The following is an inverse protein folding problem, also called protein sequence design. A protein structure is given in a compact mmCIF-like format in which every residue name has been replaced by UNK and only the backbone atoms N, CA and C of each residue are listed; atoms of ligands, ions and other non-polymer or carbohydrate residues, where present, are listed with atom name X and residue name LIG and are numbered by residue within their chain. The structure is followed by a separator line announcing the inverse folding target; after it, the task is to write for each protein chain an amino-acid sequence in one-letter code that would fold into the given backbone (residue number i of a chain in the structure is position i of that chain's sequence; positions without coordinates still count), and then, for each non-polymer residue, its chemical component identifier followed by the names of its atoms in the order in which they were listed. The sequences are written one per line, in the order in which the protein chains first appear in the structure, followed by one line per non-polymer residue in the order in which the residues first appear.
data_IF_153492295402
#
_entry.id   IF_153492295402
#
_cell.length_a   1.000
_cell.length_b   1.000
_cell.length_c   1.000
_cell.angle_alpha   90.00
_cell.angle_beta   90.00
_cell.angle_gamma   90.00
#
_symmetry.space_group_name_H-M   'P 1'
#
loop_
_entity.id
_entity.type
_entity.pdbx_description
1 polymer ?
#
# COMPACT_ATOMS: atom_id res chain seq x y z
N UNK A 1 8.76 -6.06 -28.32
CA UNK A 1 7.46 -5.33 -28.30
C UNK A 1 7.53 -4.45 -29.58
N UNK A 2 8.57 -3.45 -28.98
CA UNK A 2 9.22 -2.00 -29.55
C UNK A 2 9.18 -2.36 -30.92
N UNK A 3 10.26 -3.41 -30.97
CA UNK A 3 10.69 -3.74 -32.93
C UNK A 3 9.61 -4.19 -33.39
N UNK A 4 8.64 -4.44 -32.44
CA UNK A 4 7.67 -5.31 -33.73
C UNK A 4 6.28 -3.88 -34.08
N UNK A 5 6.40 -3.29 -33.08
CA UNK A 5 5.53 -1.75 -33.42
C UNK A 5 6.33 -0.57 -34.30
N UNK A 6 7.65 -0.52 -34.20
CA UNK A 6 8.43 0.43 -35.04
C UNK A 6 8.58 -0.14 -36.76
N UNK A 7 7.88 -1.74 -37.01
CA UNK A 7 8.53 -2.16 -37.91
C UNK A 7 7.14 -2.45 -38.81
N UNK A 8 6.18 -2.00 -38.57
CA UNK A 8 4.68 -2.38 -38.54
C UNK A 8 3.93 -1.03 -38.50
N UNK A 9 3.20 -0.53 -39.24
CA UNK A 9 2.22 0.76 -38.91
C UNK A 9 0.97 0.12 -38.21
N UNK A 10 0.35 -0.82 -39.03
CA UNK A 10 -0.76 -1.31 -38.45
C UNK A 10 -0.84 -2.45 -37.37
N UNK A 11 0.14 -1.95 -36.24
CA UNK A 11 0.31 -2.50 -34.54
C UNK A 11 0.24 -1.17 -34.04
N UNK A 12 0.08 0.22 -34.69
CA UNK A 12 0.05 1.18 -33.88
C UNK A 12 -1.12 1.19 -32.64
N UNK A 13 -1.71 0.44 -32.62
CA UNK A 13 -2.90 0.54 -31.69
C UNK A 13 -2.89 -0.29 -30.52
N UNK A 14 -1.00 -1.03 -30.52
CA UNK A 14 -0.84 -1.25 -29.11
C UNK A 14 -0.23 -0.80 -28.79
N UNK A 15 0.62 0.52 -29.06
CA UNK A 15 1.02 1.76 -28.55
C UNK A 15 1.06 1.90 -26.83
N UNK A 16 -0.40 1.82 -26.47
CA UNK A 16 -0.51 2.49 -24.91
C UNK A 16 -0.19 1.31 -24.40
N UNK A 17 -0.16 0.01 -25.14
CA UNK A 17 0.18 -1.48 -24.17
C UNK A 17 1.79 -1.46 -23.39
N UNK A 18 2.52 -1.31 -24.55
CA UNK A 18 4.13 -1.08 -24.88
C UNK A 18 3.69 0.30 -23.45
N UNK A 19 3.60 1.73 -23.98
CA UNK A 19 3.59 2.73 -23.21
C UNK A 19 3.23 2.03 -21.42
N UNK A 20 2.07 1.63 -20.80
CA UNK A 20 1.95 0.76 -19.44
C UNK A 20 2.65 0.03 -19.51
N UNK A 21 2.78 -1.02 -20.22
CA UNK A 21 4.19 -1.93 -19.59
C UNK A 21 5.49 -1.40 -19.29
N UNK A 22 6.15 -0.26 -20.21
CA UNK A 22 7.35 0.27 -19.61
C UNK A 22 6.93 0.98 -18.68
N UNK A 23 5.82 2.05 -18.21
CA UNK A 23 6.04 2.26 -17.09
C UNK A 23 5.80 1.61 -15.39
N UNK A 24 6.38 0.28 -16.06
CA UNK A 24 6.06 -0.62 -15.07
C UNK A 24 7.65 -1.35 -14.97
N UNK A 25 8.38 -0.96 -15.97
CA UNK A 25 10.28 -1.37 -16.47
C UNK A 25 10.80 -0.97 -15.40
N UNK A 26 11.54 -1.51 -14.03
CA UNK A 26 11.85 -0.78 -13.40
C UNK A 26 13.54 -1.11 -13.00
N UNK A 27 14.43 -2.12 -14.61
CA UNK A 27 15.32 -2.01 -14.68
C UNK A 27 16.64 -1.18 -14.28
N UNK A 28 15.82 0.29 -14.91
CA UNK A 28 16.73 1.47 -14.62
C UNK A 28 16.82 1.67 -13.37
N UNK A 29 18.24 2.39 -12.94
CA UNK A 29 18.50 2.53 -11.39
C UNK A 29 17.74 3.70 -10.99
N UNK A 30 17.61 4.99 -11.52
CA UNK A 30 16.72 6.11 -11.46
C UNK A 30 14.97 5.68 -11.22
N UNK A 31 15.05 4.62 -12.34
CA UNK A 31 13.34 4.40 -12.20
C UNK A 31 13.26 3.30 -10.81
N UNK A 32 14.01 2.29 -10.67
CA UNK A 32 13.85 1.90 -8.85
C UNK A 32 13.90 2.61 -7.85
N UNK A 33 14.94 3.87 -8.12
CA UNK A 33 14.60 4.60 -6.60
C UNK A 33 13.07 5.54 -6.56
N UNK A 34 12.85 5.92 -8.16
CA UNK A 34 11.24 6.69 -8.07
C UNK A 34 10.03 5.25 -7.50
N UNK A 35 10.44 3.83 -8.19
CA UNK A 35 9.46 2.92 -7.64
C UNK A 35 9.52 2.86 -5.52
N UNK A 36 10.01 2.67 -5.13
CA UNK A 36 10.59 2.73 -3.74
C UNK A 36 10.06 3.93 -3.07
N UNK A 37 9.79 5.07 -3.69
CA UNK A 37 8.77 5.79 -2.93
C UNK A 37 7.36 5.94 -3.28
N UNK A 38 6.83 5.05 -4.25
CA UNK A 38 5.67 4.60 -4.86
C UNK A 38 5.41 3.53 -3.42
N UNK A 39 6.37 2.92 -2.99
CA UNK A 39 5.77 2.12 -1.73
C UNK A 39 5.76 2.55 -0.35
N UNK A 40 4.69 1.39 0.75
CA UNK A 40 4.57 1.66 1.73
C UNK A 40 6.29 0.73 2.17
N UNK A 41 6.95 1.70 3.23
CA UNK A 41 7.82 1.41 3.52
C UNK A 41 7.66 0.32 5.21
N UNK A 42 6.99 -0.63 5.39
CA UNK A 42 6.44 -1.87 5.77
C UNK A 42 6.22 -2.39 5.00
N UNK A 43 6.48 -3.79 5.19
CA UNK A 43 5.76 -5.02 4.58
C UNK A 43 4.27 -5.05 4.95
N UNK A 44 3.56 -5.97 4.05
CA UNK A 44 1.81 -6.50 4.19
C UNK A 44 1.90 -6.53 5.30
N UNK A 45 2.77 -7.51 6.15
CA UNK A 45 2.49 -7.51 7.53
C UNK A 45 2.02 -6.38 8.85
N UNK A 46 3.01 -5.17 7.97
CA UNK A 46 2.64 -3.89 8.84
C UNK A 46 4.07 -3.84 9.93
N UNK A 47 5.22 -4.42 9.34
CA UNK A 47 6.25 -4.68 10.11
C UNK A 47 7.42 -3.87 8.89
N UNK A 48 7.97 -3.19 9.40
CA UNK A 48 9.14 -2.47 8.77
C UNK A 48 10.35 -3.85 8.38
N UNK A 49 11.17 -4.24 7.56
CA UNK A 49 11.92 -5.29 7.31
C UNK A 49 13.02 -4.85 7.10
N UNK A 50 14.41 -5.10 7.17
CA UNK A 50 15.82 -4.41 6.74
C UNK A 50 16.47 -5.11 6.02
N UNK A 51 17.22 -5.30 5.55
CA UNK A 51 18.03 -6.44 4.29
C UNK A 51 19.39 -5.52 4.62
N UNK A 52 20.36 -6.83 4.68
CA UNK A 52 21.65 -6.57 4.42
C UNK A 52 22.02 -6.21 3.14
N UNK A 53 22.54 -5.53 2.22
CA UNK A 53 23.32 -5.73 0.83
C UNK A 53 24.26 -5.14 0.89
N UNK A 54 25.04 -5.85 -0.02
CA UNK A 54 27.00 -5.09 -0.59
C UNK A 54 26.68 -3.75 -1.06
N UNK A 55 27.76 -2.69 -0.31
CA UNK A 55 27.26 -0.88 -1.54
C UNK A 55 28.01 -1.78 -2.23
N UNK A 56 27.24 -0.92 -3.61
CA UNK A 56 27.71 -0.80 -5.08
C UNK A 56 29.45 -0.01 -4.93
N UNK A 57 29.53 0.88 -3.91
CA UNK A 57 31.01 1.53 -4.34
C UNK A 57 31.97 1.25 -2.61
N UNK A 58 31.56 0.09 -2.37
CA UNK A 58 32.42 -0.12 -0.86
C UNK A 58 32.17 -1.67 -0.67
N UNK A 59 33.33 -2.11 0.12
CA UNK A 59 33.27 -3.29 0.86
C UNK A 59 32.46 -3.12 1.99
N UNK A 60 31.74 -2.50 2.27
CA UNK A 60 30.94 -2.39 3.47
C UNK A 60 29.47 -2.80 3.52
N UNK A 61 29.10 -2.82 4.22
CA UNK A 61 27.20 -3.70 3.90
C UNK A 61 26.42 -2.45 4.64
N UNK A 62 25.43 -1.98 3.39
CA UNK A 62 24.91 -1.15 3.43
C UNK A 62 23.21 -2.24 3.93
N UNK A 63 22.70 -1.53 5.58
CA UNK A 63 21.41 -2.35 5.81
C UNK A 63 20.54 -0.83 5.34
N UNK A 64 19.53 -1.51 4.86
CA UNK A 64 18.41 -0.88 3.92
C UNK A 64 16.83 -1.27 4.26
N UNK A 65 15.75 -0.63 4.48
CA UNK A 65 14.53 -1.40 4.58
C UNK A 65 14.14 -1.61 2.96
N UNK A 66 13.41 -2.85 3.28
CA UNK A 66 12.38 -4.03 2.10
C UNK A 66 11.26 -3.16 1.96
N UNK A 67 10.91 -2.40 0.50
CA UNK A 67 9.73 -1.86 0.73
C UNK A 67 8.02 -2.76 0.27
N UNK A 68 7.20 -2.35 0.89
CA UNK A 68 6.41 -3.19 1.17
C UNK A 68 5.33 -3.09 -0.04
N UNK A 69 3.96 -3.04 0.15
CA UNK A 69 2.59 -2.85 -1.01
C UNK A 69 2.89 -1.25 -1.83
N UNK A 70 2.56 -1.06 -3.21
CA UNK A 70 2.24 0.55 -3.25
C UNK A 70 1.04 0.85 -2.51
N UNK A 71 1.72 2.28 -2.33
CA UNK A 71 0.58 3.26 -1.25
C UNK A 71 -0.99 3.80 -2.40
N UNK A 72 -1.85 4.26 -1.55
CA UNK A 72 -2.77 4.42 -2.22
C UNK A 72 -3.18 4.77 -3.31
N UNK A 73 -2.41 6.18 -3.81
CA UNK A 73 -1.78 6.85 -4.59
C UNK A 73 -1.73 6.26 -5.95
N UNK A 74 -0.64 5.21 -5.67
CA UNK A 74 -0.02 4.68 -6.75
C UNK A 74 -1.06 3.86 -7.32
N UNK A 75 -1.15 2.85 -6.33
CA UNK A 75 -2.95 1.70 -6.76
C UNK A 75 -3.64 2.49 -7.79
N UNK A 76 -4.83 3.82 -7.32
CA UNK A 76 -5.13 4.43 -8.09
C UNK A 76 -4.74 4.82 -9.56
N UNK A 77 -3.63 5.13 -9.57
CA UNK A 77 -2.85 5.99 -10.65
C UNK A 77 -2.74 5.03 -11.81
N UNK A 78 -2.07 3.50 -11.51
CA UNK A 78 -2.35 2.64 -11.92
C UNK A 78 -3.51 1.69 -12.37
N UNK A 79 -4.76 1.62 -11.41
CA UNK A 79 -5.62 0.99 -11.82
C UNK A 79 -6.79 2.11 -13.09
N UNK A 80 -6.28 3.95 -12.60
CA UNK A 80 -6.37 5.11 -13.78
C UNK A 80 -5.80 4.13 -15.11
N UNK A 81 -4.51 4.11 -15.31
CA UNK A 81 -4.26 3.87 -16.32
C UNK A 81 -4.09 2.65 -16.97
N UNK A 82 -4.63 1.31 -16.14
CA UNK A 82 -4.96 0.08 -16.76
C UNK A 82 -6.60 0.19 -17.61
N UNK A 83 -7.33 1.34 -16.94
CA UNK A 83 -8.27 1.64 -17.87
C UNK A 83 -8.39 2.22 -18.96
N UNK A 84 -7.66 3.31 -18.74
CA UNK A 84 -7.12 4.17 -20.23
C UNK A 84 -6.15 3.82 -21.33
N UNK A 85 -5.49 2.56 -20.83
CA UNK A 85 -4.97 1.77 -21.69
C UNK A 85 -6.06 0.57 -22.49
N UNK A 86 -6.92 0.15 -21.45
CA UNK A 86 -8.37 -0.34 -22.34
C UNK A 86 -9.07 0.44 -23.50
N UNK A 87 -9.34 1.58 -22.87
CA UNK A 87 -10.28 1.95 -23.43
C UNK A 87 -9.75 2.26 -24.85
N UNK A 88 -8.35 3.08 -25.23
CA UNK A 88 -7.80 3.60 -25.79
C UNK A 88 -7.81 2.01 -26.88
N UNK A 89 -7.60 1.16 -26.73
CA UNK A 89 -7.03 -0.14 -26.92
C UNK A 89 -8.34 -0.77 -28.15
N UNK A 90 -9.50 -0.77 -27.06
CA UNK A 90 -10.89 -0.57 -27.68
C UNK A 90 -11.40 -0.10 -28.67
N UNK A 91 -10.97 1.13 -28.44
CA UNK A 91 -11.22 2.53 -29.60
C UNK A 91 -10.91 2.24 -31.17
N UNK A 92 -9.04 1.68 -30.58
CA UNK A 92 -8.20 1.77 -31.78
C UNK A 92 -8.03 0.32 -32.66
N UNK A 93 -8.53 -0.92 -31.73
CA UNK A 93 -8.36 -2.20 -32.19
C UNK A 93 -8.56 -2.48 -33.57
N UNK A 94 -8.31 -3.66 -34.15
CA UNK A 94 -8.97 -4.60 -35.19
C UNK A 94 -10.53 -4.77 -35.19
N UNK A 95 -11.15 -5.00 -35.67
CA UNK A 95 -12.70 -5.87 -35.17
C UNK A 95 -12.66 -6.67 -34.30
N UNK A 96 -11.55 -7.53 -34.53
CA UNK A 96 -11.45 -8.89 -33.91
C UNK A 96 -10.62 -8.85 -32.76
N UNK A 97 -10.32 -7.87 -32.08
CA UNK A 97 -10.22 -7.52 -30.90
C UNK A 97 -10.44 -6.34 -29.98
N UNK A 98 -11.60 -5.75 -30.60
CA UNK A 98 -12.32 -4.69 -29.93
C UNK A 98 -12.94 -5.30 -28.01
N UNK A 99 -12.85 -6.32 -27.60
CA UNK A 99 -13.21 -6.91 -26.93
C UNK A 99 -12.47 -7.27 -25.87
N UNK A 100 -10.85 -6.94 -25.90
CA UNK A 100 -10.27 -6.98 -25.15
C UNK A 100 -9.98 -6.55 -24.02
N UNK A 101 -9.91 -7.52 -22.75
CA UNK A 101 -10.69 -6.99 -21.24
C UNK A 101 -8.71 -7.15 -21.00
N UNK A 102 -7.83 -5.75 -20.13
CA UNK A 102 -6.83 -5.91 -19.66
C UNK A 102 -7.42 -6.36 -18.20
N UNK A 103 -8.69 -5.85 -17.51
CA UNK A 103 -9.00 -6.34 -16.44
C UNK A 103 -10.34 -6.22 -16.35
N UNK A 104 -11.05 -7.57 -16.02
CA UNK A 104 -12.03 -7.73 -15.65
C UNK A 104 -13.49 -7.10 -14.30
N UNK A 105 -14.54 -7.09 -14.51
CA UNK A 105 -15.11 -6.56 -13.48
C UNK A 105 -15.40 -7.19 -12.36
N UNK A 106 -15.34 -8.81 -12.67
CA UNK A 106 -15.07 -9.17 -11.25
C UNK A 106 -13.81 -8.95 -10.37
N UNK A 107 -12.31 -8.79 -11.14
CA UNK A 107 -11.51 -8.11 -10.58
C UNK A 107 -11.60 -7.06 -10.05
N UNK A 108 -12.29 -5.73 -10.75
CA UNK A 108 -12.22 -4.67 -10.23
C UNK A 108 -13.51 -4.81 -8.94
N UNK A 109 -14.19 -5.20 -8.43
CA UNK A 109 -14.98 -5.49 -7.58
C UNK A 109 -14.05 -6.09 -6.70
N UNK A 110 -13.30 -7.21 -7.14
CA UNK A 110 -12.06 -7.53 -6.24
C UNK A 110 -11.42 -6.48 -5.49
N UNK A 111 -10.91 -5.43 -6.26
CA UNK A 111 -10.03 -4.34 -6.02
C UNK A 111 -10.65 -3.76 -4.97
N UNK A 112 -11.48 -3.22 -5.46
CA UNK A 112 -12.80 -2.46 -4.55
C UNK A 112 -13.34 -3.05 -2.82
N UNK A 113 -13.29 -4.66 -2.87
CA UNK A 113 -13.34 -5.17 -1.65
C UNK A 113 -11.66 -4.91 -0.66
N UNK A 114 -10.86 -5.38 -1.34
CA UNK A 114 -9.23 -5.30 -0.56
C UNK A 114 -9.61 -3.88 -0.36
N UNK A 115 -10.10 -2.89 -0.97
CA UNK A 115 -9.30 -1.37 -0.78
C UNK A 115 -10.62 -0.92 0.42
N UNK A 116 -11.99 -1.32 0.41
CA UNK A 116 -12.96 -0.56 1.37
C UNK A 116 -12.53 -2.12 2.95
N UNK A 117 -12.28 -3.23 2.61
CA UNK A 117 -12.50 -3.87 4.16
C UNK A 117 -10.82 -4.13 4.33
N UNK A 118 -9.85 -4.41 3.56
CA UNK A 118 -8.48 -4.91 4.05
C UNK A 118 -7.53 -3.55 4.46
N UNK A 119 -7.50 -2.61 3.61
CA UNK A 119 -6.89 -1.15 3.60
C UNK A 119 -7.91 0.02 4.04
N UNK A 120 -9.35 -0.10 4.37
CA UNK A 120 -9.83 0.61 5.18
C UNK A 120 -10.18 1.49 4.43
N UNK A 121 -10.04 1.91 3.01
CA UNK A 121 -10.14 2.85 2.71
C UNK A 121 -11.63 3.54 1.96
N UNK A 122 -12.67 3.98 2.84
CA UNK A 122 -13.82 3.93 3.27
C UNK A 122 -13.92 5.35 1.81
N UNK A 123 -13.21 5.77 1.51
CA UNK A 123 -13.34 6.84 0.42
C UNK A 123 -14.01 6.51 -0.98
N UNK A 124 -13.73 4.98 -1.03
CA UNK A 124 -14.18 4.54 -2.21
C UNK A 124 -14.06 4.61 -3.42
N UNK A 125 -12.86 5.19 -3.97
CA UNK A 125 -12.34 5.53 -4.66
C UNK A 125 -12.94 4.94 -6.10
N UNK A 126 -12.50 3.55 -6.52
CA UNK A 126 -12.92 2.70 -7.24
C UNK A 126 -13.85 2.90 -8.28
N UNK A 127 -15.50 3.08 -7.77
CA UNK A 127 -16.02 3.64 -8.74
C UNK A 127 -16.12 5.26 -9.38
N UNK A 128 -15.26 6.25 -9.11
CA UNK A 128 -15.35 7.24 -9.09
C UNK A 128 -14.23 7.39 -10.59
N UNK A 129 -13.25 6.59 -10.04
CA UNK A 129 -12.07 5.70 -10.96
C UNK A 129 -12.48 5.52 -12.68
N UNK A 130 -13.37 4.87 -12.29
CA UNK A 130 -14.26 3.60 -13.43
C UNK A 130 -14.88 5.08 -14.49
N UNK A 131 -15.87 5.33 -13.63
CA UNK A 131 -16.95 6.40 -14.26
C UNK A 131 -16.03 7.55 -15.13
N UNK A 132 -15.15 7.85 -14.29
CA UNK A 132 -14.58 9.18 -14.63
C UNK A 132 -13.53 8.41 -16.44
N UNK A 133 -13.42 7.51 -16.29
CA UNK A 133 -12.30 6.88 -17.39
C UNK A 133 -13.26 6.43 -18.24
N UNK A 134 -14.41 5.76 -17.95
CA UNK A 134 -15.72 4.47 -18.93
C UNK A 134 -16.66 5.74 -19.38
N UNK A 135 -16.76 6.58 -18.93
CA UNK A 135 -18.09 7.23 -18.93
C UNK A 135 -19.63 6.61 -18.36
N UNK A 136 -19.28 5.52 -17.97
CA UNK A 136 -20.32 4.46 -17.55
C UNK A 136 -19.68 4.12 -15.70
N UNK A 137 -21.41 4.29 -15.62
CA UNK A 137 -21.37 4.14 -13.60
C UNK A 137 -20.68 2.64 -13.35
N UNK A 138 -20.30 2.21 -12.12
CA UNK A 138 -19.39 1.26 -11.66
C UNK A 138 -20.46 0.46 -10.94
N UNK A 139 -20.81 -0.59 -11.78
CA UNK A 139 -22.57 -0.99 -10.45
C UNK A 139 -21.65 -2.83 -9.73
N UNK A 140 -21.38 -2.03 -8.64
CA UNK A 140 -20.47 -3.96 -7.63
C UNK A 140 -21.93 -4.57 -7.21
N UNK A 141 -22.16 -5.52 -7.98
CA UNK A 141 -23.40 -6.35 -7.65
C UNK A 141 -23.09 -6.90 -5.95
N UNK A 142 -21.79 -6.93 -5.74
CA UNK A 142 -21.52 -7.48 -4.37
C UNK A 142 -21.79 -6.56 -3.38
N UNK A 143 -22.13 -5.28 -3.18
CA UNK A 143 -21.83 -4.18 -2.15
C UNK A 143 -23.33 -4.46 -2.31
N UNK A 144 -23.88 -5.06 -1.26
CA UNK A 144 -25.14 -5.01 -1.05
C UNK A 144 -25.84 -4.23 0.22
N UNK A 145 -25.31 -3.43 1.04
CA UNK A 145 -25.41 -2.28 1.82
C UNK A 145 -24.99 -1.03 1.93
N UNK A 146 -26.19 -0.27 1.71
CA UNK A 146 -26.15 1.29 2.22
C UNK A 146 -24.80 1.40 3.23
N UNK A 147 -23.65 2.09 3.19
CA UNK A 147 -22.94 2.46 3.98
C UNK A 147 -22.70 3.54 3.86
N UNK A 148 -23.81 4.16 4.92
CA UNK A 148 -23.86 5.64 4.53
C UNK A 148 -23.15 6.41 5.74
N UNK A 149 -22.38 6.16 6.18
CA UNK A 149 -21.51 6.75 7.75
C UNK A 149 -20.10 6.85 7.34
N UNK A 150 -19.82 6.12 7.04
CA UNK A 150 -18.07 6.44 6.81
C UNK A 150 -17.97 6.73 4.86
N UNK A 151 -17.75 7.74 4.61
CA UNK A 151 -18.15 7.27 3.21
C UNK A 151 -16.35 9.24 2.59
N UNK A 152 -16.99 9.74 1.50
CA UNK A 152 -15.48 10.76 0.85
C UNK A 152 -16.10 12.35 1.86
N UNK A 153 -16.74 12.27 2.35
CA UNK A 153 -16.94 13.48 2.94
C UNK A 153 -15.89 13.18 5.00
N UNK A 154 -16.07 11.54 5.27
CA UNK A 154 -15.48 11.71 6.82
C UNK A 154 -13.96 11.42 6.58
N UNK A 155 -13.71 10.94 5.25
CA UNK A 155 -12.69 10.78 4.69
C UNK A 155 -11.73 11.87 4.26
N UNK A 156 -12.16 13.43 4.29
CA UNK A 156 -11.43 14.31 3.61
C UNK A 156 -11.55 15.32 5.43
N UNK A 157 -12.58 14.83 5.88
CA UNK A 157 -12.43 15.56 7.81
C UNK A 157 -11.52 14.77 7.75
N UNK A 158 -10.89 13.54 8.05
CA UNK A 158 -9.99 12.97 8.77
C UNK A 158 -8.33 13.31 8.09
N UNK A 159 -8.78 13.78 7.04
CA UNK A 159 -7.27 14.29 6.25
C UNK A 159 -6.86 15.42 6.47
N UNK A 160 -7.92 16.36 7.08
CA UNK A 160 -7.63 17.81 7.38
C UNK A 160 -7.07 17.82 8.65
N UNK A 161 -7.69 16.92 9.91
CA UNK A 161 -7.33 17.19 11.33
C UNK A 161 -6.38 16.39 11.69
N UNK A 162 -5.85 15.37 10.71
CA UNK A 162 -4.79 14.44 11.25
C UNK A 162 -3.19 15.08 10.90
N UNK A 163 -2.14 15.47 11.55
CA UNK A 163 -1.37 15.88 11.79
C UNK A 163 -0.05 15.26 10.73
N UNK A 164 -0.04 13.91 10.12
CA UNK A 164 0.53 13.35 9.54
C UNK A 164 -0.29 11.64 9.17
N UNK A 165 0.89 11.71 7.80
CA UNK A 165 -0.05 10.14 7.20
C UNK A 165 -0.23 8.92 7.95
N UNK A 166 0.47 8.86 8.89
CA UNK A 166 0.43 7.61 9.76
C UNK A 166 -0.82 7.69 10.36
N UNK A 167 -0.76 8.68 11.73
CA UNK A 167 -2.03 9.27 11.96
C UNK A 167 -3.32 8.83 11.39
N UNK A 168 -3.60 9.44 10.02
CA UNK A 168 -4.55 9.81 9.54
C UNK A 168 -4.92 7.86 9.20
N UNK A 169 -3.86 7.08 8.57
CA UNK A 169 -4.11 6.29 8.29
C UNK A 169 -4.64 5.28 9.81
N UNK A 170 -3.89 5.35 10.78
CA UNK A 170 -4.49 5.36 11.98
C UNK A 170 -6.09 5.47 12.56
N UNK A 171 -6.58 6.50 12.79
CA UNK A 171 -7.55 7.07 12.24
C UNK A 171 -8.98 5.77 11.62
N UNK A 172 -8.18 6.27 10.28
CA UNK A 172 -9.25 5.34 9.19
C UNK A 172 -9.07 3.53 9.34
N UNK A 173 -8.46 3.35 10.14
CA UNK A 173 -8.22 2.01 10.58
C UNK A 173 -9.07 1.37 11.81
N UNK A 174 -8.95 2.26 12.56
CA UNK A 174 -9.58 2.31 14.04
C UNK A 174 -11.51 2.64 13.48
N UNK A 175 -11.90 3.60 13.20
CA UNK A 175 -13.20 3.93 12.73
C UNK A 175 -13.81 2.72 11.83
N UNK A 176 -13.10 1.73 10.59
CA UNK A 176 -13.43 1.47 9.77
C UNK A 176 -13.71 0.17 10.74
N UNK A 177 -12.79 -0.57 11.54
CA UNK A 177 -12.99 -1.16 12.25
C UNK A 177 -13.72 -1.48 13.32
N UNK A 178 -14.13 -0.82 13.51
CA UNK A 178 -15.32 -0.21 14.72
C UNK A 178 -16.50 -0.48 14.21
N UNK A 179 -16.49 0.00 13.18
CA UNK A 179 -17.81 0.28 12.16
C UNK A 179 -18.22 -1.36 11.42
N UNK A 180 -16.98 -2.44 11.25
CA UNK A 180 -17.43 -3.77 10.92
C UNK A 180 -17.70 -4.31 12.20
N UNK A 181 -17.32 -4.10 13.74
CA UNK A 181 -17.60 -5.08 14.66
C UNK A 181 -19.24 -4.48 15.21
N UNK A 182 -19.64 -3.36 14.79
CA UNK A 182 -21.07 -2.78 15.03
C UNK A 182 -21.82 -3.71 14.64
N UNK A 183 -21.63 -3.99 13.19
CA UNK A 183 -22.88 -4.65 12.42
C UNK A 183 -22.96 -6.71 12.85
N UNK A 184 -21.88 -6.71 13.63
CA UNK A 184 -21.53 -8.34 14.38
C UNK A 184 -22.62 -8.22 15.56
N UNK A 185 -23.47 -9.54 15.26
CA UNK A 185 -24.13 -9.78 16.46
C UNK A 185 -23.15 -9.96 18.00
N UNK A 186 -22.26 -10.60 17.81
CA UNK A 186 -21.47 -10.33 19.06
C UNK A 186 -19.79 -9.58 19.09
N UNK A 187 -19.15 -8.67 19.73
CA UNK A 187 -18.10 -7.68 19.40
C UNK A 187 -16.67 -8.75 19.77
N UNK A 188 -16.99 -9.92 20.09
CA UNK A 188 -15.67 -10.68 20.32
C UNK A 188 -14.28 -10.34 19.05
N UNK A 189 -13.38 -10.49 20.37
CA UNK A 189 -11.52 -9.58 19.24
C UNK A 189 -11.57 -8.42 19.11
N UNK A 190 -12.79 -7.40 18.87
CA UNK A 190 -12.35 -5.96 18.61
C UNK A 190 -11.79 -5.44 19.37
N UNK A 191 -11.17 -5.63 20.56
CA UNK A 191 -9.99 -4.83 21.36
C UNK A 191 -8.33 -5.40 20.56
N UNK A 192 -8.78 -6.82 20.47
CA UNK A 192 -7.22 -7.28 19.98
C UNK A 192 -7.44 -6.65 18.24
N UNK A 193 -8.14 -6.51 17.43
CA UNK A 193 -8.45 -6.03 16.06
C UNK A 193 -7.81 -4.50 16.49
N UNK A 194 -8.54 -3.56 17.31
CA UNK A 194 -8.06 -2.32 17.23
C UNK A 194 -6.46 -2.23 17.72
N UNK A 195 -6.21 -2.84 18.78
CA UNK A 195 -5.11 -3.16 19.25
C UNK A 195 -3.75 -3.04 18.04
N UNK A 196 -3.88 -4.19 17.03
CA UNK A 196 -2.71 -4.36 15.78
C UNK A 196 -3.07 -3.37 15.01
N UNK A 197 -3.74 -2.82 14.90
CA UNK A 197 -3.79 -1.10 14.49
C UNK A 197 -2.72 0.17 14.82
N UNK A 198 -2.57 -0.25 15.91
CA UNK A 198 -1.59 0.96 16.74
C UNK A 198 0.21 0.20 16.87
N UNK A 199 0.21 -1.50 16.49
CA UNK A 199 1.03 -2.10 16.39
C UNK A 199 1.75 -1.71 15.14
N UNK A 200 1.06 -1.33 14.07
CA UNK A 200 1.24 -0.85 12.63
C UNK A 200 1.65 0.30 12.44
N UNK A 201 0.63 1.48 12.75
CA UNK A 201 0.32 2.60 12.42
C UNK A 201 0.71 4.04 13.23
N UNK A 202 1.37 3.19 14.53
CA UNK A 202 1.10 4.77 15.50
C UNK A 202 2.72 5.31 15.60
N UNK A 203 3.38 5.00 14.48
CA UNK A 203 4.55 5.73 14.44
C UNK A 203 4.55 6.35 12.97
N UNK A 204 5.62 7.62 13.21
CA UNK A 204 6.39 8.37 11.54
C UNK A 204 6.79 7.36 11.25
N UNK A 205 6.96 7.48 9.94
CA UNK A 205 8.05 6.48 9.14
C UNK A 205 9.27 6.61 9.68
N UNK A 206 10.13 8.01 10.19
CA UNK A 206 11.13 8.06 10.18
C UNK A 206 11.63 7.35 11.53
N UNK A 207 10.80 7.47 12.55
CA UNK A 207 10.63 6.75 13.82
C UNK A 207 10.68 4.95 13.74
N UNK A 208 9.32 4.95 13.14
CA UNK A 208 9.27 3.43 12.85
C UNK A 208 10.53 2.47 12.19
N UNK A 209 11.29 2.98 11.10
CA UNK A 209 12.72 3.20 10.65
C UNK A 209 14.14 2.66 11.72
N UNK A 210 13.78 3.59 12.23
CA UNK A 210 14.70 3.84 13.40
C UNK A 210 14.53 2.96 14.41
N UNK A 211 13.16 2.50 14.96
CA UNK A 211 12.99 1.15 15.83
C UNK A 211 13.21 -0.07 15.24
N UNK A 212 13.29 -0.30 14.04
CA UNK A 212 13.90 -0.87 13.46
C UNK A 212 15.00 -1.40 13.16
N UNK A 213 15.88 -0.31 13.04
CA UNK A 213 17.03 -0.28 13.36
C UNK A 213 17.96 -0.64 14.48
N UNK A 214 17.15 -0.26 15.40
CA UNK A 214 17.21 -0.32 16.96
C UNK A 214 17.44 -1.40 17.20
N UNK A 215 16.22 -2.60 17.42
CA UNK A 215 15.98 -3.61 17.19
C UNK A 215 17.13 -4.92 16.66
N UNK A 216 17.26 -4.62 15.51
CA UNK A 216 18.57 -5.47 14.21
C UNK A 216 19.69 -4.98 14.88
N UNK A 217 20.35 -4.18 15.93
CA UNK A 217 21.37 -3.94 16.04
C UNK A 217 21.28 -4.44 17.73
N UNK A 218 20.19 -4.65 18.56
CA UNK A 218 19.86 -5.42 19.27
C UNK A 218 20.58 -6.80 19.34
N UNK A 219 19.71 -7.74 18.20
CA UNK A 219 19.76 -9.06 17.91
C UNK A 219 21.06 -9.51 17.28
N UNK A 220 21.99 -8.38 16.79
CA UNK A 220 23.09 -8.54 16.29
C UNK A 220 24.39 -8.77 17.39
N UNK A 221 24.21 -7.64 18.48
CA UNK A 221 24.83 -7.33 19.67
C UNK A 221 24.65 -9.04 20.17
N UNK A 222 23.58 -9.47 20.44
CA UNK A 222 22.72 -10.40 21.21
C UNK A 222 23.58 -11.74 20.72
N UNK A 223 23.38 -11.89 19.33
CA UNK A 223 24.15 -12.78 18.43
C UNK A 223 25.80 -13.40 18.81
N UNK A 224 26.39 -11.63 19.03
CA UNK A 224 27.62 -11.81 18.81
C UNK A 224 27.98 -12.13 20.62
N UNK A 225 26.93 -12.03 21.48
CA UNK A 225 27.23 -12.27 22.61
C UNK A 225 27.62 -11.09 23.45
N UNK A 226 27.73 -9.85 22.67
CA UNK A 226 27.55 -8.40 23.74
C UNK A 226 27.23 -7.74 24.52
N UNK A 227 26.51 -8.65 25.47
CA UNK A 227 25.70 -8.12 26.76
C UNK A 227 26.03 -6.64 27.33
N UNK A 228 26.83 -5.85 27.11
CA UNK A 228 26.93 -4.64 27.58
C UNK A 228 26.64 -3.58 26.35
N UNK A 229 26.70 -3.64 24.49
CA UNK A 229 25.61 -3.13 23.93
C UNK A 229 24.16 -3.30 23.86
N UNK A 230 24.04 -4.82 24.06
CA UNK A 230 22.53 -4.85 24.28
C UNK A 230 21.86 -4.41 26.03
N UNK A 231 22.41 -3.94 26.61
CA UNK A 231 22.02 -2.92 27.77
C UNK A 231 21.82 -1.59 27.54
N UNK A 232 23.17 -1.06 26.71
CA UNK A 232 22.96 0.15 26.11
C UNK A 232 22.02 0.75 25.86
N UNK A 233 21.99 -0.29 24.94
CA UNK A 233 20.41 -0.15 23.36
C UNK A 233 19.04 -0.34 23.98
N UNK A 234 19.02 -1.13 24.92
CA UNK A 234 17.76 -1.37 25.40
C UNK A 234 17.14 0.25 26.94
N UNK A 235 18.24 0.48 27.77
CA UNK A 235 18.01 1.07 28.53
C UNK A 235 17.19 2.55 28.21
N UNK A 236 17.03 2.73 26.77
CA UNK A 236 16.34 3.74 25.95
C UNK A 236 14.59 3.95 26.84
N UNK A 237 14.59 5.58 26.91
CA UNK A 237 12.68 5.77 27.23
C UNK A 237 12.03 4.94 26.82
N UNK A 238 10.83 4.56 26.90
CA UNK A 238 9.78 4.07 26.33
C UNK A 238 8.88 5.17 25.87
N UNK A 239 8.74 5.42 24.40
CA UNK A 239 8.26 6.35 23.80
C UNK A 239 7.02 6.36 22.97
N UNK A 240 6.64 4.89 22.89
CA UNK A 240 5.40 4.53 22.16
C UNK A 240 4.55 3.37 22.39
N UNK A 241 3.37 3.23 22.07
CA UNK A 241 2.77 2.23 22.51
C UNK A 241 2.92 0.54 22.56
N UNK A 242 3.80 0.48 21.77
CA UNK A 242 4.58 -0.73 21.32
C UNK A 242 5.75 -1.17 22.76
N UNK A 243 6.68 -0.06 23.41
CA UNK A 243 7.54 0.16 23.81
C UNK A 243 6.92 0.02 25.41
N UNK A 244 5.95 0.91 25.27
CA UNK A 244 4.50 0.21 27.06
C UNK A 244 4.32 -1.02 27.07
N UNK A 245 4.17 -1.37 26.04
CA UNK A 245 3.27 -2.74 26.04
C UNK A 245 4.21 -4.27 26.35
N UNK A 246 5.63 -3.88 26.09
CA UNK A 246 6.47 -4.83 26.72
C UNK A 246 7.46 -4.39 27.72
N UNK A 247 7.08 -3.00 28.33
CA UNK A 247 7.82 -2.84 29.07
C UNK A 247 7.52 -3.20 30.56
N UNK A 248 6.40 -4.16 30.40
CA UNK A 248 5.89 -4.50 32.02
C UNK A 248 5.91 -6.11 32.08
N UNK A 249 6.73 -6.71 31.31
CA UNK A 249 6.90 -8.07 31.31
C UNK A 249 8.23 -8.46 31.71
N UNK A 250 8.88 -7.99 32.60
CA UNK A 250 10.29 -8.42 33.07
C UNK A 250 9.90 -8.78 34.58
#
# INVERSE_FOLDING_TARGET
MEAMLLNDDSKEWMQPLLDFRNELDFRDDEKRFQERENRDFRRISGNVHLFERDAEDSKEKEVTNVPGPYIKSWREHLLRRLLETQAIVREKAPASMKTIELISFAELSEIRRIWLEEKHEFDDALPRIYETVTGDPFQDFRSSSDQSFLGLDEWSILEEICDDPMHFELMTRLLSTERRFQTMSRRVGIIDALEKHFETSSRPKEEAIDNAHLNWNIKKAAKAGDVETVKQLTDKPADSWADLKFKGRG
#
